data_IF_392721629854
#
_entry.id   IF_392721629854
#
_cell.length_a   1.000
_cell.length_b   1.000
_cell.length_c   1.000
_cell.angle_alpha   90.00
_cell.angle_beta   90.00
_cell.angle_gamma   90.00
#
_symmetry.space_group_name_H-M   'P 1'
#
loop_
_entity.id
_entity.type
_entity.pdbx_description
1 polymer ?
#
# COMPACT_ATOMS: atom_id res chain seq x y z
N UNK A 1 4.65 -18.19 19.78
CA UNK A 1 4.63 -16.73 19.21
C UNK A 1 3.38 -16.95 18.24
N UNK A 2 2.60 -15.46 18.00
CA UNK A 2 1.42 -15.70 17.33
C UNK A 2 2.22 -14.48 16.10
N UNK A 3 1.88 -15.45 15.01
CA UNK A 3 2.07 -14.84 13.85
C UNK A 3 0.81 -14.42 13.18
N UNK A 4 0.76 -13.41 13.02
CA UNK A 4 -0.20 -12.34 12.67
C UNK A 4 -0.57 -12.91 11.00
N UNK A 5 -1.49 -13.18 10.44
CA UNK A 5 -1.32 -13.56 9.42
C UNK A 5 -3.01 -13.15 8.87
N UNK A 6 -2.30 -12.11 7.85
CA UNK A 6 -3.37 -11.31 7.14
C UNK A 6 -4.25 -11.89 5.92
N UNK A 7 -5.40 -12.29 6.33
CA UNK A 7 -6.17 -13.11 5.40
C UNK A 7 -6.47 -11.88 4.05
N UNK A 8 -5.61 -12.30 3.51
CA UNK A 8 -5.21 -11.42 2.08
C UNK A 8 -5.89 -12.19 0.83
N UNK A 9 -6.67 -11.69 0.07
CA UNK A 9 -7.66 -12.43 -1.25
C UNK A 9 -7.79 -10.81 -2.35
N UNK A 10 -7.76 -11.28 -3.54
CA UNK A 10 -8.04 -9.89 -4.68
C UNK A 10 -9.58 -9.15 -4.40
N UNK A 11 -10.11 -9.41 -3.11
CA UNK A 11 -11.14 -8.55 -2.17
C UNK A 11 -10.97 -7.76 -1.07
N UNK A 12 -9.81 -8.11 -0.70
CA UNK A 12 -9.53 -7.28 0.54
C UNK A 12 -8.97 -5.70 0.25
N UNK A 13 -9.52 -4.97 1.04
CA UNK A 13 -9.08 -3.49 0.45
C UNK A 13 -7.55 -3.17 0.31
N UNK A 14 -7.23 -2.38 -0.70
CA UNK A 14 -5.72 -1.78 -0.84
C UNK A 14 -6.19 -0.80 -0.72
N UNK A 15 -5.22 0.22 0.24
CA UNK A 15 -5.32 1.81 -0.20
C UNK A 15 -3.90 1.92 -0.64
N UNK A 16 -3.67 3.00 -1.05
CA UNK A 16 -2.12 3.34 -1.25
C UNK A 16 -2.28 4.82 -1.30
N UNK A 17 -1.27 5.32 -0.88
CA UNK A 17 -0.99 7.12 -0.47
C UNK A 17 0.02 7.44 -1.33
N UNK A 18 0.40 8.47 -1.94
CA UNK A 18 1.28 8.79 -2.62
C UNK A 18 0.63 10.54 -2.65
N UNK A 19 2.63 10.96 -3.59
CA UNK A 19 2.38 13.18 -4.11
C UNK A 19 2.20 13.04 -5.07
N UNK A 20 2.64 11.86 -6.15
CA UNK A 20 1.82 11.96 -7.64
C UNK A 20 0.96 11.77 -8.21
N UNK A 21 -0.26 12.06 -8.69
CA UNK A 21 -1.46 11.52 -9.12
C UNK A 21 -1.16 10.33 -10.32
N UNK A 22 -0.07 10.69 -11.05
CA UNK A 22 0.13 8.86 -12.15
C UNK A 22 0.55 8.21 -11.35
N UNK A 23 1.72 8.10 -10.49
CA UNK A 23 2.16 7.02 -9.72
C UNK A 23 1.28 6.48 -9.00
N UNK A 24 -0.16 7.27 -8.43
CA UNK A 24 -1.30 6.70 -7.04
C UNK A 24 -2.18 6.33 -7.80
N UNK A 25 -2.91 6.92 -9.02
CA UNK A 25 -3.60 6.29 -9.75
C UNK A 25 -3.56 5.06 -10.61
N UNK A 26 -2.31 5.63 -10.93
CA UNK A 26 -1.67 3.85 -11.88
C UNK A 26 -1.40 2.62 -11.34
N UNK A 27 -1.11 2.79 -9.97
CA UNK A 27 -1.09 1.78 -8.87
C UNK A 27 -2.37 1.06 -8.92
N UNK A 28 -3.74 1.97 -8.80
CA UNK A 28 -4.75 1.71 -8.96
C UNK A 28 -5.63 0.94 -10.38
N UNK A 29 -5.23 1.30 -11.15
CA UNK A 29 -5.67 1.04 -12.11
C UNK A 29 -4.79 -0.64 -12.99
N UNK A 30 -3.34 -0.60 -12.24
CA UNK A 30 -2.91 -1.57 -12.48
C UNK A 30 -3.55 -2.87 -11.76
N UNK A 31 -3.54 -2.10 -10.68
CA UNK A 31 -3.79 -3.63 -9.10
C UNK A 31 -5.46 -4.21 -10.05
N UNK A 32 -6.36 -3.24 -10.25
CA UNK A 32 -7.54 -3.45 -10.86
C UNK A 32 -7.42 -4.20 -12.55
N UNK A 33 -6.94 -4.02 -13.01
CA UNK A 33 -6.30 -4.64 -14.30
C UNK A 33 -5.77 -6.22 -13.72
N UNK A 34 -5.33 -6.24 -12.73
CA UNK A 34 -4.87 -7.88 -12.30
C UNK A 34 -5.86 -8.54 -11.26
N UNK A 35 -7.40 -8.30 -11.53
CA UNK A 35 -8.22 -8.82 -10.25
C UNK A 35 -8.36 -8.47 -8.79
N UNK A 36 -7.78 -7.10 -8.54
CA UNK A 36 -8.06 -6.20 -7.57
C UNK A 36 -9.23 -5.50 -7.43
N UNK A 37 -10.34 -5.81 -6.48
CA UNK A 37 -11.51 -5.29 -6.92
C UNK A 37 -11.82 -4.28 -5.78
N UNK A 38 -11.28 -3.84 -4.58
CA UNK A 38 -11.51 -2.48 -3.91
C UNK A 38 -9.93 -2.02 -3.46
N UNK A 39 -9.82 -1.63 -4.40
CA UNK A 39 -8.50 -0.67 -4.55
C UNK A 39 -8.86 0.58 -4.78
N UNK A 40 -8.16 1.96 -3.66
CA UNK A 40 -8.51 3.08 -4.03
C UNK A 40 -6.87 3.85 -3.40
N UNK A 41 -6.80 4.89 -4.20
CA UNK A 41 -5.75 5.79 -3.96
C UNK A 41 -5.97 6.90 -2.92
N UNK A 42 -5.01 7.48 -2.04
CA UNK A 42 -4.81 8.83 -1.10
C UNK A 42 -3.89 9.69 -1.55
N UNK A 43 -4.38 10.79 -2.15
CA UNK A 43 -3.59 11.84 -2.63
C UNK A 43 -3.17 12.50 -1.32
N UNK A 44 -1.90 12.57 -1.18
CA UNK A 44 -1.67 13.07 0.48
C UNK A 44 -1.60 14.83 0.08
N UNK A 45 -1.42 15.23 -1.24
CA UNK A 45 -1.78 16.81 -1.74
C UNK A 45 -2.97 17.26 -1.73
N UNK A 46 -4.10 16.48 -1.88
CA UNK A 46 -5.49 16.46 -1.55
C UNK A 46 -6.32 16.03 -0.56
N UNK A 47 -5.69 15.85 -0.02
CA UNK A 47 -6.20 14.90 1.33
C UNK A 47 -5.93 15.47 2.57
N UNK A 48 -6.81 15.84 3.95
CA UNK A 48 -6.37 16.32 5.26
C UNK A 48 -5.99 15.38 5.89
N UNK A 49 -4.72 15.33 6.93
CA UNK A 49 -4.34 14.13 7.44
C UNK A 49 -5.68 13.65 8.62
N UNK A 50 -6.82 14.32 8.89
CA UNK A 50 -8.01 14.05 9.35
C UNK A 50 -8.68 13.13 8.87
N UNK A 51 -8.93 13.55 7.06
CA UNK A 51 -9.49 12.72 6.78
C UNK A 51 -8.61 11.21 6.20
N UNK A 52 -7.62 11.36 6.00
CA UNK A 52 -6.47 9.87 5.79
C UNK A 52 -7.01 9.31 7.29
N UNK A 53 -6.57 9.38 8.34
CA UNK A 53 -6.78 9.34 9.79
C UNK A 53 -8.51 8.16 9.65
N UNK A 54 -9.44 9.29 9.33
CA UNK A 54 -10.76 8.47 9.11
C UNK A 54 -11.22 7.58 7.97
N UNK A 55 -10.13 7.45 7.31
CA UNK A 55 -10.73 6.38 5.99
C UNK A 55 -9.40 5.35 6.38
N UNK A 56 -8.59 5.33 7.60
CA UNK A 56 -7.59 4.35 8.07
C UNK A 56 -8.54 3.67 9.15
N UNK A 57 -9.13 4.63 9.78
CA UNK A 57 -10.05 4.03 11.06
C UNK A 57 -10.99 2.94 10.77
N UNK A 58 -11.74 3.59 9.51
CA UNK A 58 -12.99 2.69 8.34
C UNK A 58 -12.93 1.49 7.87
N UNK A 59 -11.54 1.18 7.79
CA UNK A 59 -11.17 0.53 6.82
C UNK A 59 -10.00 -1.00 7.63
N UNK A 60 -10.31 -1.52 8.36
CA UNK A 60 -10.24 -2.95 9.03
C UNK A 60 -10.04 -3.47 7.73
N UNK A 61 -8.99 -4.47 8.49
CA UNK A 61 -8.14 -5.39 7.63
C UNK A 61 -7.77 -5.65 6.23
N UNK A 62 -7.47 -4.36 6.43
CA UNK A 62 -6.85 -3.70 5.04
C UNK A 62 -5.23 -3.47 4.91
N UNK A 63 -4.79 -3.51 3.08
CA UNK A 63 -3.50 -3.76 3.30
C UNK A 63 -3.43 -1.72 2.91
N UNK A 64 -2.22 -1.20 3.34
CA UNK A 64 -2.02 0.45 3.43
C UNK A 64 -0.50 0.19 2.51
N UNK A 65 -0.50 0.32 1.28
CA UNK A 65 1.14 0.60 0.61
C UNK A 65 1.43 2.18 0.53
N UNK A 66 2.61 1.96 1.22
CA UNK A 66 3.27 3.77 1.28
C UNK A 66 4.75 3.42 0.43
N UNK A 67 4.80 4.15 -0.76
CA UNK A 67 5.96 4.34 -1.05
C UNK A 67 7.01 4.68 -0.90
N UNK A 68 8.34 4.17 -1.20
CA UNK A 68 9.35 5.03 -0.93
C UNK A 68 9.28 7.04 -0.84
N UNK A 69 8.95 7.28 -1.74
CA UNK A 69 8.81 8.94 -2.01
C UNK A 69 7.89 9.12 -0.83
N UNK A 70 7.01 9.47 -0.08
CA UNK A 70 6.11 8.99 1.15
C UNK A 70 7.20 9.26 2.13
N UNK A 71 7.92 8.29 2.60
CA UNK A 71 8.68 8.52 3.68
C UNK A 71 9.77 9.31 3.72
N UNK A 72 9.99 9.41 2.31
CA UNK A 72 11.24 10.52 2.39
C UNK A 72 11.23 12.25 1.75
N UNK A 73 9.52 12.26 1.20
CA UNK A 73 9.41 13.50 0.99
C UNK A 73 8.62 14.06 1.95
N UNK A 74 7.77 13.35 2.81
CA UNK A 74 6.70 13.44 3.95
C UNK A 74 7.28 12.71 5.10
N UNK A 75 8.16 13.10 5.78
CA UNK A 75 8.50 12.28 6.98
C UNK A 75 7.66 12.69 8.04
N UNK A 76 7.11 13.80 8.01
CA UNK A 76 6.63 13.86 9.73
C UNK A 76 5.05 13.81 9.47
N UNK A 77 4.39 13.98 8.24
CA UNK A 77 3.24 12.86 7.94
C UNK A 77 3.13 11.60 8.20
N UNK A 78 4.36 10.79 7.29
CA UNK A 78 4.47 9.54 7.92
C UNK A 78 4.43 8.80 9.26
N UNK A 79 5.75 9.29 9.80
CA UNK A 79 5.36 9.63 10.98
C UNK A 79 4.09 9.47 11.56
N UNK A 80 3.16 10.84 11.52
CA UNK A 80 1.84 10.96 12.35
C UNK A 80 0.98 9.61 11.94
N UNK A 81 0.76 9.58 10.94
CA UNK A 81 0.39 8.20 10.00
C UNK A 81 0.52 6.98 11.20
N UNK A 82 1.78 6.28 10.79
CA UNK A 82 2.09 5.10 11.19
C UNK A 82 1.91 5.06 12.95
N UNK A 83 1.99 6.00 13.25
CA UNK A 83 1.72 5.97 14.71
C UNK A 83 0.24 6.01 15.12
N UNK A 84 -0.97 6.75 14.28
CA UNK A 84 -2.05 6.79 14.70
C UNK A 84 -2.33 4.81 14.00
N UNK A 85 -1.77 4.58 13.11
CA UNK A 85 -2.61 3.10 12.83
C UNK A 85 -1.69 2.16 13.62
N UNK A 86 -0.88 2.60 14.47
CA UNK A 86 -0.01 1.27 15.27
C UNK A 86 -1.26 1.97 16.76
N UNK A 87 -1.77 2.67 17.19
CA UNK A 87 -2.68 2.85 17.92
C UNK A 87 -3.79 2.53 17.90
N UNK A 88 -4.30 3.09 16.95
CA UNK A 88 -5.67 3.21 16.59
C UNK A 88 -6.66 1.93 15.52
N UNK A 89 -5.49 0.93 14.50
CA UNK A 89 -6.10 0.65 13.62
C UNK A 89 -5.21 -0.41 13.40
N UNK A 90 -5.27 -1.74 14.30
CA UNK A 90 -4.16 -2.49 14.96
C UNK A 90 -4.65 -3.48 13.54
N UNK A 91 -5.11 -3.75 13.17
CA UNK A 91 -5.73 -4.81 12.22
C UNK A 91 -5.44 -4.40 10.56
N UNK A 92 -4.88 -3.11 10.37
CA UNK A 92 -4.64 -2.73 8.92
C UNK A 92 -3.13 -3.05 8.86
N UNK A 93 -3.24 -3.63 8.25
CA UNK A 93 -1.15 -3.66 7.63
C UNK A 93 -0.30 -3.19 6.49
N UNK A 94 0.13 -2.36 6.96
CA UNK A 94 1.20 -1.44 6.41
C UNK A 94 2.38 -2.02 5.92
N UNK A 95 2.56 -1.87 4.68
CA UNK A 95 3.57 -2.16 3.65
C UNK A 95 4.47 -0.91 3.28
N UNK A 96 5.81 -0.46 3.88
CA UNK A 96 6.38 0.17 3.06
C UNK A 96 7.49 -0.13 2.07
N UNK A 97 7.25 0.31 0.68
CA UNK A 97 8.05 -0.48 -0.42
C UNK A 97 9.30 0.17 -0.48
N UNK A 98 10.24 -1.19 -1.05
CA UNK A 98 11.57 -1.24 -0.72
C UNK A 98 12.05 -1.75 -1.91
N UNK A 99 13.45 -1.35 -2.25
CA UNK A 99 13.90 -1.25 -3.54
C UNK A 99 13.65 -3.36 -4.02
N UNK A 100 13.79 -3.93 -3.46
CA UNK A 100 13.61 -5.54 -3.64
C UNK A 100 11.94 -5.63 -4.32
N UNK A 101 11.14 -4.59 -3.99
CA UNK A 101 9.79 -4.97 -4.65
C UNK A 101 9.28 -4.57 -6.10
N UNK A 102 10.82 -3.98 -6.16
CA UNK A 102 11.13 -3.52 -7.82
C UNK A 102 11.47 -4.71 -8.71
N UNK A 103 11.02 -4.82 -10.09
CA UNK A 103 11.69 -6.01 -10.83
C UNK A 103 13.61 -5.79 -10.76
N UNK A 104 13.77 -6.96 -11.29
CA UNK A 104 15.28 -6.57 -11.37
C UNK A 104 15.57 -6.13 -12.42
N UNK A 105 15.56 -5.84 -13.45
CA UNK A 105 15.61 -4.73 -14.62
C UNK A 105 15.29 -3.44 -14.32
N UNK A 106 14.71 -2.71 -13.24
CA UNK A 106 14.33 -1.44 -12.91
C UNK A 106 15.42 -0.34 -12.84
N UNK A 107 15.10 0.71 -13.64
CA UNK A 107 16.10 1.77 -13.55
C UNK A 107 15.77 2.46 -12.49
N UNK A 108 17.04 3.19 -11.99
CA UNK A 108 17.10 4.00 -10.86
C UNK A 108 17.55 5.19 -11.22
N UNK A 109 17.17 6.21 -11.11
CA UNK A 109 15.39 6.38 -10.59
C UNK A 109 14.26 5.53 -11.11
N UNK A 110 13.38 4.68 -11.03
CA UNK A 110 12.50 4.11 -11.55
C UNK A 110 11.59 5.00 -12.97
N UNK A 111 11.08 4.58 -13.37
CA UNK A 111 9.81 5.16 -13.73
C UNK A 111 8.66 5.07 -13.72
N UNK A 112 7.36 5.64 -14.26
CA UNK A 112 6.07 5.68 -13.21
C UNK A 112 5.54 4.89 -13.11
N UNK A 113 5.56 4.26 -14.59
CA UNK A 113 5.23 2.02 -15.06
C UNK A 113 5.70 1.32 -13.82
N UNK A 114 7.45 1.69 -13.51
CA UNK A 114 8.02 0.56 -12.49
C UNK A 114 7.67 0.67 -11.48
N UNK A 115 7.28 1.98 -10.67
CA UNK A 115 6.33 2.47 -9.31
C UNK A 115 5.37 1.69 -9.36
N UNK A 116 4.36 1.80 -10.69
CA UNK A 116 3.12 1.24 -10.49
C UNK A 116 3.54 -0.37 -10.51
N UNK A 117 4.49 -0.93 -11.43
CA UNK A 117 4.28 -2.15 -11.13
C UNK A 117 5.05 -3.12 -9.72
N UNK A 118 5.76 -2.26 -8.84
CA UNK A 118 6.06 -2.56 -7.51
C UNK A 118 4.77 -2.61 -6.63
N UNK A 119 3.92 -2.16 -6.85
CA UNK A 119 2.47 -2.51 -5.67
C UNK A 119 1.95 -3.90 -6.38
N UNK A 120 2.08 -3.73 -7.39
CA UNK A 120 1.51 -5.15 -8.38
C UNK A 120 2.78 -6.61 -7.60
N UNK A 121 3.46 -5.92 -7.96
CA UNK A 121 4.70 -7.00 -7.11
C UNK A 121 4.38 -7.68 -5.54
N UNK A 122 4.05 -6.53 -5.06
CA UNK A 122 3.78 -6.43 -3.70
C UNK A 122 2.59 -7.69 -3.45
N UNK A 123 1.29 -7.53 -3.86
CA UNK A 123 0.23 -7.76 -3.74
C UNK A 123 -0.01 -8.84 -4.36
N UNK A 124 0.90 -9.47 -5.16
CA UNK A 124 0.84 -10.66 -5.96
C UNK A 124 1.35 -11.67 -4.98
N UNK A 125 2.86 -11.14 -4.16
CA UNK A 125 4.17 -11.96 -3.43
C UNK A 125 3.19 -11.96 -2.03
N UNK A 126 1.80 -11.34 -1.67
CA UNK A 126 1.11 -11.34 -0.29
C UNK A 126 0.36 -12.26 -0.66
N UNK A 127 -0.52 -12.04 -1.69
CA UNK A 127 -1.36 -13.32 -2.22
C UNK A 127 -0.88 -14.42 -2.27
N UNK A 128 -0.11 -14.97 -3.13
CA UNK A 128 0.78 -16.32 -2.31
C UNK A 128 1.14 -16.72 -1.18
N UNK A 129 1.24 -16.07 -0.42
CA UNK A 129 2.10 -16.15 1.21
C UNK A 129 0.95 -16.53 1.54
N UNK A 130 -0.64 -15.69 1.19
CA UNK A 130 -1.79 -16.24 2.03
C UNK A 130 -2.00 -17.85 1.49
N UNK A 131 -2.06 -17.90 0.18
CA UNK A 131 -2.76 -19.11 -0.13
C UNK A 131 -1.57 -20.55 0.16
N UNK A 132 -0.39 -20.19 0.48
CA UNK A 132 0.73 -21.04 1.10
C UNK A 132 0.61 -21.38 2.40
N UNK A 133 0.04 -20.60 2.88
CA UNK A 133 -0.16 -20.93 4.55
C UNK A 133 -1.37 -21.42 4.63
N UNK A 134 -2.44 -21.42 4.11
CA UNK A 134 -4.06 -22.31 4.10
C UNK A 134 -3.37 -23.97 3.85
N UNK A 135 -2.48 -24.33 3.42
CA UNK A 135 -2.01 -25.88 2.51
C UNK A 135 -2.10 -26.37 4.53
#
# INVERSE_FOLDING_TARGET
MVCWVMEFTRQTKIMTIGHLPGHTNGKVALLKANGFTDVSAILCTATSVEEIKAKLKSSPDSLFLVGGAMMNGFPDLMADLLDFIAKECPTVFVHQTVKADFDTDTTWPPTEEQVNKSALNICLRILKQAGSRQV
#
